data_IF_181874030838
#
_entry.id   IF_181874030838
#
_cell.length_a   1.000
_cell.length_b   1.000
_cell.length_c   1.000
_cell.angle_alpha   90.00
_cell.angle_beta   90.00
_cell.angle_gamma   90.00
#
_symmetry.space_group_name_H-M   'P 1'
#
loop_
_entity.id
_entity.type
_entity.pdbx_description
1 polymer ?
#
# COMPACT_ATOMS: atom_id res chain seq x y z
N UNK A 1 -26.95 -31.54 -2.74
CA UNK A 1 -26.86 -30.07 -2.32
C UNK A 1 -25.82 -29.39 -3.75
N UNK A 2 -25.95 -29.55 -4.65
CA UNK A 2 -25.18 -28.72 -5.25
C UNK A 2 -25.60 -27.89 -6.12
N UNK A 3 -25.11 -26.53 -6.04
CA UNK A 3 -25.22 -25.25 -6.46
C UNK A 3 -25.00 -24.14 -5.82
N UNK A 4 -23.92 -24.00 -5.01
CA UNK A 4 -22.96 -22.81 -4.71
C UNK A 4 -21.81 -22.54 -5.02
N UNK A 5 -21.30 -23.78 -5.59
CA UNK A 5 -19.62 -23.38 -6.76
C UNK A 5 -19.97 -22.25 -8.21
N UNK A 6 -20.97 -22.24 -8.50
CA UNK A 6 -21.03 -21.54 -9.55
C UNK A 6 -20.88 -19.42 -9.60
N UNK A 7 -20.68 -19.27 -8.60
CA UNK A 7 -20.61 -17.05 -8.76
C UNK A 7 -19.42 -17.15 -8.12
N UNK A 8 -17.92 -18.46 -7.86
CA UNK A 8 -17.11 -17.62 -7.28
C UNK A 8 -15.21 -18.48 -8.35
N UNK A 9 -15.85 -18.78 -9.17
CA UNK A 9 -14.61 -19.55 -9.83
C UNK A 9 -14.53 -19.35 -11.39
N UNK A 10 -14.31 -17.87 -11.58
CA UNK A 10 -14.18 -18.25 -13.56
C UNK A 10 -12.91 -16.47 -13.60
N UNK A 11 -11.49 -16.74 -13.07
CA UNK A 11 -10.54 -16.30 -13.92
C UNK A 11 -9.50 -17.12 -13.88
N UNK A 12 -9.52 -18.33 -14.90
CA UNK A 12 -8.15 -19.13 -14.61
C UNK A 12 -8.59 -19.86 -16.08
N UNK A 13 -7.44 -19.42 -17.43
CA UNK A 13 -6.98 -20.86 -18.63
C UNK A 13 -8.12 -19.40 -19.59
N UNK A 14 -6.92 -18.84 -20.13
CA UNK A 14 -6.18 -19.14 -20.93
C UNK A 14 -6.51 -19.49 -22.97
N UNK A 15 -6.01 -18.21 -23.96
CA UNK A 15 -6.22 -18.33 -24.95
C UNK A 15 -4.85 -17.68 -25.63
N UNK A 16 -3.47 -18.30 -25.99
CA UNK A 16 -2.82 -17.20 -27.14
C UNK A 16 -2.91 -16.44 -27.88
N UNK A 17 -1.73 -15.48 -28.36
CA UNK A 17 -1.24 -14.68 -29.20
C UNK A 17 -1.61 -13.87 -30.07
N UNK A 18 -1.75 -12.64 -30.40
CA UNK A 18 -1.28 -12.05 -31.11
C UNK A 18 -0.98 -10.57 -31.10
N UNK A 19 0.41 -9.86 -30.93
CA UNK A 19 0.36 -8.50 -31.35
C UNK A 19 -0.03 -7.12 -31.05
N UNK A 20 0.45 -6.47 -30.17
CA UNK A 20 0.74 -5.16 -30.50
C UNK A 20 0.74 -3.92 -29.50
N UNK A 21 1.64 -3.84 -28.74
CA UNK A 21 2.08 -2.15 -28.48
C UNK A 21 1.44 -1.69 -27.05
N UNK A 22 2.50 -1.30 -26.01
CA UNK A 22 2.36 -0.84 -25.00
C UNK A 22 2.41 1.13 -25.32
N UNK A 23 1.68 1.40 -24.11
CA UNK A 23 1.81 2.85 -24.14
C UNK A 23 2.34 3.55 -23.56
N UNK A 24 4.10 3.98 -24.52
CA UNK A 24 5.49 4.46 -23.91
C UNK A 24 5.05 5.29 -22.64
N UNK A 25 5.21 5.21 -21.52
CA UNK A 25 5.38 6.71 -20.60
C UNK A 25 6.47 7.43 -20.88
N UNK A 26 6.89 8.43 -22.17
CA UNK A 26 7.72 8.72 -22.31
C UNK A 26 8.96 10.05 -21.01
N UNK A 27 9.70 10.12 -21.35
CA UNK A 27 10.73 10.90 -19.68
C UNK A 27 10.09 11.98 -20.34
N UNK A 28 9.25 12.93 -20.74
CA UNK A 28 9.24 14.42 -20.22
C UNK A 28 7.56 14.54 -19.93
N UNK A 29 7.00 13.59 -19.03
CA UNK A 29 5.97 13.50 -18.30
C UNK A 29 6.51 14.05 -16.74
N UNK A 30 6.60 15.34 -16.66
CA UNK A 30 6.81 16.00 -15.40
C UNK A 30 5.90 15.54 -14.26
N UNK A 31 7.05 14.72 -13.41
CA UNK A 31 6.06 14.02 -12.15
C UNK A 31 5.87 15.24 -10.79
N UNK A 32 5.95 16.16 -10.78
CA UNK A 32 5.62 16.71 -9.82
C UNK A 32 5.12 18.13 -10.19
N UNK A 33 4.17 18.84 -9.33
CA UNK A 33 3.46 20.15 -9.54
C UNK A 33 4.22 21.17 -8.37
N UNK A 34 4.52 22.59 -8.79
CA UNK A 34 5.35 23.00 -8.47
C UNK A 34 4.80 23.49 -6.64
N UNK A 35 5.87 23.61 -5.58
CA UNK A 35 5.14 24.07 -4.34
C UNK A 35 5.22 25.37 -4.10
N UNK A 36 4.22 25.99 -3.44
CA UNK A 36 4.50 27.21 -3.44
C UNK A 36 3.85 26.96 -1.67
N UNK A 37 4.85 27.02 -1.42
CA UNK A 37 5.03 27.68 0.26
C UNK A 37 4.59 27.92 1.55
N UNK A 38 5.13 27.23 2.35
CA UNK A 38 5.18 27.79 3.84
C UNK A 38 3.68 26.41 4.28
N UNK A 39 4.08 25.99 6.11
CA UNK A 39 4.56 26.75 7.05
C UNK A 39 5.32 25.29 7.90
N UNK A 40 6.26 25.66 8.46
CA UNK A 40 6.99 25.00 9.64
C UNK A 40 6.63 24.38 10.47
N UNK A 41 6.86 23.33 10.71
CA UNK A 41 7.95 23.40 12.06
C UNK A 41 8.52 21.77 12.34
N UNK A 42 9.81 21.99 13.09
CA UNK A 42 10.58 20.89 12.93
C UNK A 42 10.64 20.52 14.72
N UNK A 43 10.68 19.22 14.97
CA UNK A 43 11.42 19.09 16.54
C UNK A 43 12.08 16.91 16.22
N UNK A 44 13.01 16.58 16.02
CA UNK A 44 13.63 15.76 16.95
C UNK A 44 15.04 16.39 16.57
N UNK A 45 14.99 17.16 18.15
CA UNK A 45 16.58 16.91 18.23
C UNK A 45 16.46 16.86 20.60
N UNK A 46 17.55 15.78 20.81
CA UNK A 46 17.64 15.55 21.85
C UNK A 46 18.39 16.88 22.77
N UNK A 47 17.02 17.03 23.77
CA UNK A 47 17.60 18.59 24.58
C UNK A 47 18.27 17.99 25.59
N UNK A 48 19.66 18.94 25.10
CA UNK A 48 20.59 18.59 26.51
C UNK A 48 21.18 20.21 26.11
N UNK A 49 20.85 21.48 27.00
CA UNK A 49 21.77 22.33 27.30
C UNK A 49 21.78 23.93 26.36
N UNK A 50 21.32 24.56 26.89
CA UNK A 50 21.49 26.02 26.67
C UNK A 50 22.55 26.65 25.86
N UNK A 51 22.27 27.50 25.25
CA UNK A 51 23.31 28.77 24.53
C UNK A 51 24.25 29.17 24.87
N UNK A 52 24.73 30.40 23.88
CA UNK A 52 24.67 31.37 22.46
C UNK A 52 25.46 31.79 21.40
N UNK A 53 25.11 32.13 20.04
CA UNK A 53 25.28 32.65 18.86
C UNK A 53 27.32 33.16 19.14
N UNK A 54 27.18 33.31 17.37
CA UNK A 54 28.20 33.64 16.76
C UNK A 54 29.10 33.27 15.88
N UNK A 55 29.00 32.76 14.64
CA UNK A 55 29.49 32.77 13.19
C UNK A 55 28.53 33.18 12.20
N UNK A 56 28.96 34.42 11.57
CA UNK A 56 28.17 35.03 10.43
C UNK A 56 29.38 34.79 8.98
N UNK A 57 29.67 33.86 9.29
CA UNK A 57 30.40 33.14 7.64
C UNK A 57 29.48 31.93 7.14
N UNK A 58 29.26 32.09 6.23
CA UNK A 58 28.84 30.61 5.58
C UNK A 58 30.47 29.57 5.26
N UNK A 59 30.11 28.65 6.64
CA UNK A 59 31.55 27.77 6.72
C UNK A 59 31.28 26.98 5.10
N UNK A 60 32.23 26.92 4.43
CA UNK A 60 31.86 26.04 2.66
C UNK A 60 31.41 24.46 3.77
N UNK A 61 31.78 24.52 4.44
CA UNK A 61 31.32 22.62 5.40
C UNK A 61 30.10 22.71 4.87
N UNK A 62 29.24 23.88 5.36
CA UNK A 62 27.81 23.94 5.31
C UNK A 62 27.73 23.49 3.83
N UNK A 63 27.33 24.02 2.39
CA UNK A 63 27.49 23.81 1.18
C UNK A 63 27.85 21.87 1.07
N UNK A 64 28.58 21.76 1.66
CA UNK A 64 29.55 20.53 1.36
C UNK A 64 28.61 19.22 1.51
N UNK A 65 28.06 19.75 2.82
CA UNK A 65 26.95 19.07 3.62
C UNK A 65 25.63 18.80 2.88
N UNK A 66 25.17 20.07 1.90
CA UNK A 66 24.22 20.17 1.66
C UNK A 66 24.20 19.30 0.51
N UNK A 67 25.24 19.55 -0.36
CA UNK A 67 25.79 18.51 -1.71
C UNK A 67 25.44 16.81 -0.96
N UNK A 68 26.23 16.66 0.21
CA UNK A 68 26.29 15.39 0.55
C UNK A 68 24.89 15.08 0.95
N UNK A 69 23.92 15.50 1.09
CA UNK A 69 23.13 15.04 1.77
C UNK A 69 21.97 14.73 0.23
N UNK A 70 21.78 15.91 -0.72
CA UNK A 70 21.20 15.85 -2.00
C UNK A 70 22.10 14.66 -2.85
N UNK A 71 23.39 14.16 -2.45
CA UNK A 71 23.93 12.83 -3.16
C UNK A 71 23.24 11.54 -2.56
N UNK A 72 22.86 11.80 -1.32
CA UNK A 72 22.48 10.07 -0.30
C UNK A 72 21.50 10.22 -0.68
N UNK A 73 20.53 11.48 -0.66
CA UNK A 73 19.04 11.52 -0.74
C UNK A 73 18.53 11.10 -2.00
N UNK A 74 18.99 11.48 -3.41
CA UNK A 74 19.21 11.13 -4.13
C UNK A 74 19.23 9.49 -4.74
N UNK A 75 20.67 9.22 -4.32
CA UNK A 75 20.95 7.64 -4.20
C UNK A 75 19.97 6.76 -3.60
N UNK A 76 19.16 7.43 -3.00
CA UNK A 76 17.99 6.51 -1.99
C UNK A 76 16.92 6.40 -2.36
N UNK A 77 16.45 7.53 -3.26
CA UNK A 77 15.42 7.41 -4.00
C UNK A 77 15.68 6.93 -5.68
N UNK A 78 16.45 7.00 -6.37
CA UNK A 78 16.80 6.43 -7.77
C UNK A 78 16.71 5.39 -7.30
N UNK A 79 15.61 4.51 -8.56
CA UNK A 79 15.44 3.06 -8.45
C UNK A 79 16.47 2.26 -9.09
N UNK A 80 17.36 1.67 -8.70
CA UNK A 80 17.83 0.74 -9.53
C UNK A 80 17.18 -0.68 -9.82
N UNK A 81 16.69 -0.63 -11.08
CA UNK A 81 15.85 -1.64 -11.96
C UNK A 81 16.95 -3.08 -12.02
N UNK A 82 17.77 -2.97 -11.69
CA UNK A 82 18.64 -3.93 -12.20
C UNK A 82 18.82 -5.07 -11.22
N UNK A 83 18.69 -4.56 -10.11
CA UNK A 83 18.70 -5.03 -8.49
C UNK A 83 17.52 -5.66 -8.05
N UNK A 84 16.15 -5.90 -8.82
CA UNK A 84 15.22 -6.43 -8.76
C UNK A 84 15.23 -8.46 -8.95
N UNK A 85 16.69 -8.84 -9.35
CA UNK A 85 17.20 -9.94 -9.33
C UNK A 85 16.73 -10.20 -7.39
N UNK A 86 16.86 -11.99 -7.86
CA UNK A 86 16.57 -12.98 -6.39
C UNK A 86 18.27 -13.06 -5.71
N UNK A 87 18.53 -11.77 -4.99
CA UNK A 87 19.35 -11.71 -3.53
C UNK A 87 20.79 -12.16 -4.02
N UNK A 88 21.87 -11.09 -4.21
CA UNK A 88 23.17 -10.91 -3.80
C UNK A 88 23.34 -11.32 -2.04
N UNK A 89 23.02 -12.36 -1.44
CA UNK A 89 22.89 -12.78 0.19
C UNK A 89 23.56 -14.03 -0.29
N UNK A 90 24.81 -14.17 0.38
CA UNK A 90 25.25 -15.70 0.22
C UNK A 90 24.21 -16.62 1.50
N UNK A 91 24.73 -17.96 0.80
CA UNK A 91 24.04 -18.66 1.72
C UNK A 91 24.27 -18.99 3.04
N UNK A 92 25.43 -18.93 3.55
CA UNK A 92 26.16 -18.66 5.13
C UNK A 92 25.43 -17.25 5.82
N UNK A 93 25.76 -16.19 5.05
CA UNK A 93 25.21 -14.78 5.86
C UNK A 93 23.61 -15.37 5.85
N UNK A 94 22.73 -15.79 5.08
CA UNK A 94 21.41 -16.30 5.17
C UNK A 94 21.25 -17.06 6.70
N UNK A 95 22.09 -18.08 6.59
CA UNK A 95 21.61 -18.96 8.13
C UNK A 95 22.26 -18.53 9.31
N UNK A 96 23.17 -17.46 9.12
CA UNK A 96 23.78 -16.79 10.90
C UNK A 96 22.60 -16.19 11.01
N UNK A 97 22.12 -15.53 9.92
CA UNK A 97 20.66 -13.97 10.11
C UNK A 97 20.02 -15.20 10.90
N UNK A 98 19.07 -16.21 9.99
CA UNK A 98 18.15 -16.77 10.23
C UNK A 98 18.66 -17.45 11.91
N UNK A 99 19.66 -18.17 12.56
CA UNK A 99 20.22 -18.54 14.02
C UNK A 99 19.86 -16.97 14.53
N UNK A 100 20.58 -16.35 14.36
CA UNK A 100 20.13 -14.74 15.41
C UNK A 100 19.05 -14.43 15.82
N UNK A 101 18.24 -14.44 14.61
CA UNK A 101 16.49 -13.95 14.85
C UNK A 101 16.01 -15.34 15.47
N UNK A 102 15.83 -16.51 15.12
CA UNK A 102 15.64 -17.44 15.77
C UNK A 102 15.91 -17.35 17.63
N UNK A 103 16.84 -17.14 17.91
CA UNK A 103 17.85 -17.02 19.27
C UNK A 103 17.20 -15.50 19.59
N UNK A 104 17.35 -14.74 19.19
CA UNK A 104 16.71 -13.16 19.68
C UNK A 104 15.11 -13.34 20.04
N UNK A 105 14.62 -14.27 18.87
CA UNK A 105 12.94 -14.24 19.09
C UNK A 105 12.48 -15.46 20.52
N UNK A 106 13.55 -16.27 20.27
CA UNK A 106 12.86 -17.59 21.42
C UNK A 106 13.01 -17.05 23.06
N UNK A 107 14.01 -15.74 23.32
CA UNK A 107 13.92 -15.41 24.56
C UNK A 107 13.12 -14.18 24.87
N UNK A 108 12.60 -13.58 23.64
CA UNK A 108 11.25 -12.57 23.55
C UNK A 108 9.74 -13.33 23.38
N UNK A 109 10.23 -14.31 22.93
CA UNK A 109 8.96 -15.41 23.13
C UNK A 109 8.41 -15.88 24.52
N UNK A 110 9.04 -15.91 25.15
CA UNK A 110 9.03 -16.18 26.61
C UNK A 110 8.16 -14.88 27.54
N UNK A 111 8.37 -14.45 26.80
CA UNK A 111 7.40 -12.68 27.16
C UNK A 111 6.23 -12.61 26.44
N UNK A 112 6.13 -12.87 25.10
CA UNK A 112 4.79 -13.09 24.89
C UNK A 112 3.52 -13.67 25.56
N UNK A 113 2.75 -13.13 25.66
CA UNK A 113 1.29 -13.43 25.91
C UNK A 113 0.57 -14.00 24.73
N UNK A 114 0.44 -14.33 23.90
CA UNK A 114 -0.08 -14.33 22.29
C UNK A 114 0.28 -16.21 22.37
N UNK A 115 -0.06 -16.56 23.51
CA UNK A 115 0.18 -18.71 24.00
C UNK A 115 -1.07 -18.87 23.65
N UNK A 116 -2.57 -18.01 23.19
CA UNK A 116 -3.85 -18.60 22.96
C UNK A 116 -4.19 -17.31 22.13
N UNK A 117 -4.81 -17.58 21.06
CA UNK A 117 -5.75 -16.52 20.31
C UNK A 117 -6.90 -17.00 21.11
N UNK A 118 -7.11 -15.19 21.22
CA UNK A 118 -8.96 -15.37 22.17
C UNK A 118 -9.49 -16.17 21.16
N UNK A 119 -10.23 -16.90 22.10
CA UNK A 119 -11.87 -17.38 21.85
C UNK A 119 -12.72 -16.54 20.89
N UNK A 120 -13.38 -17.06 19.85
CA UNK A 120 -14.24 -16.04 19.11
C UNK A 120 -15.31 -15.87 20.27
N UNK A 121 -15.79 -14.55 19.62
CA UNK A 121 -16.88 -14.03 21.23
C UNK A 121 -16.53 -14.17 22.44
N UNK A 122 -15.40 -13.72 22.91
CA UNK A 122 -15.18 -13.35 24.08
C UNK A 122 -16.11 -12.45 25.12
N UNK A 123 -16.00 -11.18 24.05
CA UNK A 123 -17.17 -10.09 24.38
C UNK A 123 -18.33 -10.61 24.57
N UNK A 124 -18.97 -11.46 24.23
CA UNK A 124 -20.64 -11.55 24.00
C UNK A 124 -20.67 -12.31 25.55
N UNK A 125 -21.68 -11.74 26.62
CA UNK A 125 -22.00 -12.24 27.58
C UNK A 125 -23.15 -12.69 27.76
N UNK A 126 -23.31 -14.11 27.97
CA UNK A 126 -23.99 -15.26 27.46
C UNK A 126 -24.83 -14.88 26.08
N UNK A 127 -23.55 -16.12 25.58
CA UNK A 127 -24.22 -16.45 23.90
C UNK A 127 -25.52 -16.89 23.22
N UNK A 128 -26.31 -17.65 24.56
CA UNK A 128 -27.27 -18.43 24.21
C UNK A 128 -28.25 -17.19 24.22
N UNK A 129 -28.26 -15.97 24.76
CA UNK A 129 -29.45 -15.37 25.66
C UNK A 129 -29.24 -14.77 23.71
N UNK A 130 -28.16 -14.16 23.29
CA UNK A 130 -27.76 -12.97 22.40
C UNK A 130 -28.66 -14.32 20.70
N UNK A 131 -28.32 -15.05 20.72
CA UNK A 131 -28.47 -15.77 19.86
C UNK A 131 -30.12 -16.26 20.00
N UNK A 132 -30.77 -16.61 21.24
CA UNK A 132 -32.37 -16.66 21.27
C UNK A 132 -33.05 -14.98 20.65
N UNK A 133 -32.26 -14.50 20.62
CA UNK A 133 -33.29 -12.74 20.52
C UNK A 133 -33.87 -13.30 19.15
N UNK A 134 -34.79 -12.25 18.94
CA UNK A 134 -35.74 -12.28 17.99
C UNK A 134 -34.85 -12.04 16.76
N UNK A 135 -35.07 -12.70 15.38
CA UNK A 135 -34.34 -12.62 14.12
C UNK A 135 -34.46 -11.17 13.52
N UNK A 136 -33.94 -10.41 13.15
CA UNK A 136 -34.48 -9.12 12.50
C UNK A 136 -35.95 -9.03 11.45
N UNK A 137 -35.92 -8.19 11.53
CA UNK A 137 -37.63 -8.31 10.89
C UNK A 137 -37.50 -7.88 9.39
N UNK A 138 -38.40 -8.64 8.65
CA UNK A 138 -38.30 -8.80 7.18
C UNK A 138 -37.70 -7.17 6.88
N UNK A 139 -39.29 -5.97 6.96
CA UNK A 139 -38.69 -5.29 6.60
C UNK A 139 -37.40 -4.32 6.73
N UNK A 140 -36.43 -4.31 7.84
CA UNK A 140 -35.46 -4.51 7.44
C UNK A 140 -34.32 -5.01 6.84
N UNK A 141 -34.89 -5.79 6.24
CA UNK A 141 -34.11 -7.00 5.34
C UNK A 141 -34.23 -6.40 3.80
N UNK A 142 -36.08 -6.02 3.65
CA UNK A 142 -36.33 -5.42 2.42
C UNK A 142 -35.72 -4.18 2.14
N UNK A 143 -36.08 -3.57 3.15
CA UNK A 143 -34.68 -2.01 3.25
C UNK A 143 -33.04 -2.05 2.72
N UNK A 144 -32.84 -3.12 3.29
CA UNK A 144 -31.34 -3.71 3.06
C UNK A 144 -31.28 -3.69 1.81
N UNK A 145 -31.91 -4.96 1.03
CA UNK A 145 -32.12 -5.02 -0.14
C UNK A 145 -32.15 -4.01 -1.26
N UNK A 146 -33.39 -3.17 -1.19
CA UNK A 146 -33.50 -1.64 -1.60
C UNK A 146 -32.60 -0.94 -1.57
N UNK A 147 -31.72 -0.84 -0.50
CA UNK A 147 -30.45 0.07 -0.77
C UNK A 147 -29.13 -0.33 -1.07
N UNK A 148 -29.12 -1.97 -1.18
CA UNK A 148 -27.83 -2.40 -1.87
C UNK A 148 -28.36 -2.65 -3.46
N UNK A 149 -29.66 -2.37 -4.19
CA UNK A 149 -29.90 -2.69 -5.49
C UNK A 149 -29.98 -1.03 -5.80
N UNK A 150 -30.48 0.13 -4.95
CA UNK A 150 -29.53 1.72 -5.64
C UNK A 150 -28.34 1.61 -5.66
N UNK A 151 -27.64 1.28 -4.97
CA UNK A 151 -25.76 1.21 -4.91
C UNK A 151 -25.42 0.75 -5.92
N UNK A 152 -25.92 -0.54 -6.17
CA UNK A 152 -25.40 -0.87 -7.37
C UNK A 152 -25.76 -0.59 -9.05
N UNK A 153 -27.25 -0.23 -9.08
CA UNK A 153 -27.56 0.74 -9.92
C UNK A 153 -26.49 2.06 -10.35
N UNK A 154 -26.48 2.52 -9.24
CA UNK A 154 -25.30 4.00 -9.14
C UNK A 154 -24.24 3.56 -9.51
N UNK A 155 -23.75 2.68 -9.50
CA UNK A 155 -22.22 1.89 -9.73
C UNK A 155 -22.08 1.79 -11.31
N UNK A 156 -23.42 1.35 -11.99
CA UNK A 156 -23.44 0.90 -13.36
C UNK A 156 -23.65 2.28 -14.08
N UNK A 157 -23.93 3.40 -13.86
CA UNK A 157 -24.26 4.64 -14.02
C UNK A 157 -22.62 5.22 -14.03
N UNK A 158 -21.31 4.43 -12.83
CA UNK A 158 -19.77 4.74 -13.60
C UNK A 158 -19.13 4.05 -14.61
N UNK A 159 -19.57 5.05 -16.26
CA UNK A 159 -18.84 4.46 -17.08
C UNK A 159 -18.44 5.44 -18.01
N UNK A 160 -17.55 5.22 -18.57
CA UNK A 160 -17.26 6.66 -20.09
C UNK A 160 -18.12 6.59 -20.56
N UNK A 161 -18.78 7.89 -20.68
CA UNK A 161 -19.56 8.63 -21.95
C UNK A 161 -18.66 8.41 -23.02
N UNK A 162 -19.16 7.75 -24.47
CA UNK A 162 -18.09 7.96 -25.82
C UNK A 162 -18.75 9.11 -26.31
N UNK A 163 -17.19 9.66 -26.44
CA UNK A 163 -17.36 11.00 -26.99
C UNK A 163 -16.73 10.73 -28.32
N UNK A 164 -15.53 11.49 -28.93
CA UNK A 164 -14.90 11.25 -30.00
C UNK A 164 -14.55 10.02 -30.15
N UNK A 165 -13.94 9.33 -31.49
CA UNK A 165 -13.36 7.90 -31.43
C UNK A 165 -11.76 8.65 -31.58
N UNK A 166 -11.60 7.58 -30.74
CA UNK A 166 -10.21 7.59 -30.13
C UNK A 166 -8.72 7.32 -31.35
N UNK A 167 -9.52 6.05 -32.00
CA UNK A 167 -8.99 5.84 -33.03
C UNK A 167 -9.60 6.20 -34.67
N UNK A 168 -8.86 6.87 -34.99
CA UNK A 168 -9.98 6.61 -36.71
C UNK A 168 -8.88 6.32 -37.95
N UNK A 169 -9.21 5.21 -38.75
CA UNK A 169 -8.62 4.64 -39.40
C UNK A 169 -8.02 5.29 -40.89
N UNK A 170 -6.94 5.25 -41.30
CA UNK A 170 -6.32 6.12 -42.42
C UNK A 170 -6.73 5.37 -43.60
N UNK A 171 -7.55 6.01 -43.81
CA UNK A 171 -7.70 5.98 -45.52
C UNK A 171 -6.98 6.46 -46.69
N UNK A 172 -6.32 5.84 -47.51
CA UNK A 172 -5.80 6.64 -48.69
C UNK A 172 -6.93 6.84 -49.84
N UNK A 173 -6.73 7.79 -50.54
CA UNK A 173 -8.07 8.18 -51.47
C UNK A 173 -7.93 7.20 -52.94
#
# INVERSE_FOLDING_TARGET
>A
MENLCKYLSCCFSCGEDSSSQAIDSNERTHLLVDPVINNTSIQRVHSDDYLPCDSSLPKKTDEQSALNRILQETATNVIDVAALGSHNLEQHEYLERTNYYTAKLSTLAKWSFLKNPPSLLVDIPVPEKVLSASPISSLDLDLMNIAVEKAVNALLDLKLEPGEDLVVPFRIP
#
